data_IF_901444090154
#
_entry.id   IF_901444090154
#
_cell.length_a   1.000
_cell.length_b   1.000
_cell.length_c   1.000
_cell.angle_alpha   90.00
_cell.angle_beta   90.00
_cell.angle_gamma   90.00
#
_symmetry.space_group_name_H-M   'P 1'
#
loop_
_entity.id
_entity.type
_entity.pdbx_description
1 polymer ?
#
# COMPACT_ATOMS: atom_id res chain seq x y z
N UNK A 1 23.80 11.58 -13.83
CA UNK A 1 22.66 11.97 -13.58
C UNK A 1 21.69 11.30 -13.35
N UNK A 2 21.15 11.15 -11.47
CA UNK A 2 20.43 10.10 -11.14
C UNK A 2 19.15 10.77 -11.19
N UNK A 3 18.21 10.15 -11.99
CA UNK A 3 16.73 10.53 -12.54
C UNK A 3 16.24 11.18 -10.82
N UNK A 4 16.60 10.53 -10.01
CA UNK A 4 15.92 10.91 -8.65
C UNK A 4 16.95 10.41 -7.80
N UNK A 5 17.69 11.72 -7.16
CA UNK A 5 18.40 11.83 -6.07
C UNK A 5 18.12 11.07 -4.87
N UNK A 6 17.11 11.18 -4.46
CA UNK A 6 16.53 10.90 -3.13
C UNK A 6 15.91 9.50 -3.21
N UNK A 7 15.59 9.06 -4.55
CA UNK A 7 15.02 7.66 -4.74
C UNK A 7 13.62 7.80 -5.14
N UNK A 8 12.83 6.86 -5.50
CA UNK A 8 11.41 6.84 -6.34
C UNK A 8 10.81 5.59 -5.61
N UNK A 9 9.28 6.05 -5.59
CA UNK A 9 8.50 5.31 -5.51
C UNK A 9 7.57 4.60 -6.43
N UNK A 10 7.51 3.10 -6.97
CA UNK A 10 6.55 3.01 -7.63
C UNK A 10 5.33 2.40 -7.42
N UNK A 11 4.14 2.73 -7.92
CA UNK A 11 3.00 2.13 -7.21
C UNK A 11 1.85 1.45 -8.87
N UNK A 12 0.75 0.48 -8.03
CA UNK A 12 0.21 -0.07 -8.74
C UNK A 12 -1.28 -0.37 -8.48
N UNK A 13 -2.55 0.33 -8.96
CA UNK A 13 -3.61 0.22 -8.86
C UNK A 13 -4.52 -1.08 -9.26
N UNK A 14 -4.51 -1.98 -8.54
CA UNK A 14 -4.98 -3.57 -9.86
C UNK A 14 -6.52 -3.80 -8.93
N UNK A 15 -7.83 -3.65 -9.98
CA UNK A 15 -9.18 -4.14 -9.79
C UNK A 15 -9.95 -2.21 -9.78
N UNK A 16 -11.27 -2.88 -9.78
CA UNK A 16 -12.16 -1.65 -9.72
C UNK A 16 -12.37 -1.03 -7.95
N UNK A 17 -11.77 -1.56 -7.24
CA UNK A 17 -11.99 -0.88 -5.86
C UNK A 17 -10.61 -0.52 -5.79
N UNK A 18 -9.75 -0.65 -6.34
CA UNK A 18 -8.19 0.24 -6.08
C UNK A 18 -8.32 1.49 -6.04
N UNK A 19 -8.87 2.34 -7.12
CA UNK A 19 -8.66 3.72 -7.55
C UNK A 19 -8.08 3.53 -8.56
N UNK A 20 -8.16 2.59 -9.16
CA UNK A 20 -7.48 2.85 -11.02
C UNK A 20 -8.48 3.33 -11.79
N UNK A 21 -8.08 4.52 -12.30
CA UNK A 21 -8.36 5.55 -13.21
C UNK A 21 -8.10 4.86 -14.93
N UNK A 22 -7.47 4.44 -15.24
CA UNK A 22 -7.39 3.65 -16.54
C UNK A 22 -7.54 2.10 -16.71
N UNK A 23 -8.07 1.32 -17.66
CA UNK A 23 -8.31 0.69 -17.88
C UNK A 23 -7.02 -0.43 -18.44
N UNK A 24 -6.43 0.20 -19.04
CA UNK A 24 -4.72 -0.27 -19.34
C UNK A 24 -4.10 -1.10 -18.23
N UNK A 25 -3.44 -1.78 -17.90
CA UNK A 25 -2.25 -2.16 -16.97
C UNK A 25 -1.29 -1.12 -17.05
N UNK A 26 -1.15 -0.30 -16.30
CA UNK A 26 0.03 0.85 -16.01
C UNK A 26 0.66 0.70 -14.68
N UNK A 27 2.11 1.29 -14.48
CA UNK A 27 2.66 1.34 -13.27
C UNK A 27 3.46 2.72 -13.22
N UNK A 28 2.72 3.66 -12.27
CA UNK A 28 3.45 5.00 -11.82
C UNK A 28 4.97 4.88 -11.33
N UNK A 29 5.30 5.72 -11.32
CA UNK A 29 6.40 6.32 -10.67
C UNK A 29 6.55 7.66 -10.23
N UNK A 30 6.77 8.07 -9.04
CA UNK A 30 6.98 9.40 -8.61
C UNK A 30 8.36 9.60 -7.56
N UNK A 31 8.76 11.04 -7.95
CA UNK A 31 10.10 11.30 -6.93
C UNK A 31 9.90 10.87 -5.40
N UNK A 32 10.47 11.21 -4.98
CA UNK A 32 10.43 11.18 -3.45
C UNK A 32 11.59 12.50 -3.28
N UNK A 33 11.43 13.01 -1.53
CA UNK A 33 10.33 13.48 -0.85
C UNK A 33 8.74 13.59 -2.05
N UNK A 34 7.51 12.94 -1.29
CA UNK A 34 6.11 13.07 -1.55
C UNK A 34 5.48 14.62 -1.36
N UNK A 35 6.20 14.85 -0.37
CA UNK A 35 5.78 16.33 0.30
C UNK A 35 7.36 17.29 0.59
N UNK A 36 7.06 18.40 0.27
CA UNK A 36 7.79 19.34 0.86
C UNK A 36 8.52 19.44 1.83
N UNK A 37 9.80 19.63 2.27
CA UNK A 37 10.30 19.55 4.09
C UNK A 37 9.57 18.45 4.62
N UNK A 38 9.40 16.86 3.73
CA UNK A 38 9.40 16.04 4.56
C UNK A 38 10.74 14.87 4.32
N UNK A 39 10.87 14.07 4.66
CA UNK A 39 12.16 13.21 4.12
C UNK A 39 12.08 12.18 3.41
N UNK A 40 12.95 11.55 2.89
CA UNK A 40 12.28 10.88 1.82
C UNK A 40 11.41 8.95 2.16
N UNK A 41 11.92 8.93 3.24
CA UNK A 41 11.21 7.79 4.28
C UNK A 41 9.79 7.88 4.10
N UNK A 42 9.20 6.89 3.61
CA UNK A 42 7.87 6.64 3.98
C UNK A 42 7.21 6.56 5.40
N UNK A 43 5.94 6.90 5.43
CA UNK A 43 5.02 6.99 6.68
C UNK A 43 5.20 4.85 6.95
N UNK A 44 4.96 4.60 6.38
CA UNK A 44 4.64 2.88 6.56
C UNK A 44 6.67 2.17 6.46
N UNK A 45 7.27 2.77 6.14
CA UNK A 45 9.20 1.99 6.30
C UNK A 45 9.03 2.00 7.91
N UNK A 46 8.68 2.52 8.69
CA UNK A 46 9.10 2.32 10.15
C UNK A 46 8.16 1.33 10.70
N UNK A 47 6.60 1.04 10.54
CA UNK A 47 6.21 0.16 10.50
C UNK A 47 6.47 -1.10 10.25
N UNK A 48 7.06 -1.21 9.04
CA UNK A 48 7.69 -2.53 8.55
C UNK A 48 8.86 -2.87 9.10
N UNK A 49 9.86 -1.97 9.32
CA UNK A 49 11.02 -2.20 10.45
C UNK A 49 10.02 -2.89 11.90
N UNK A 50 10.25 -2.18 12.53
CA UNK A 50 8.94 -2.44 13.96
C UNK A 50 8.40 -4.08 13.46
N UNK A 51 7.85 -4.31 12.50
CA UNK A 51 7.16 -5.40 12.17
C UNK A 51 7.98 -6.38 12.02
N UNK A 52 9.40 -6.22 10.99
CA UNK A 52 10.09 -7.15 10.82
C UNK A 52 10.93 -7.18 12.66
N UNK A 53 11.57 -6.39 13.82
CA UNK A 53 11.69 -7.02 14.39
C UNK A 53 11.55 -7.42 15.53
N UNK A 54 9.52 -7.43 15.21
CA UNK A 54 9.03 -7.98 16.40
C UNK A 54 8.97 -9.86 16.01
N UNK A 55 8.72 -9.59 14.86
CA UNK A 55 8.80 -11.36 14.46
C UNK A 55 8.99 -12.73 14.99
N UNK A 56 10.65 -11.94 14.83
CA UNK A 56 12.05 -12.69 14.98
C UNK A 56 11.91 -14.05 14.21
N UNK A 57 11.88 -13.41 12.98
CA UNK A 57 11.55 -14.59 11.78
C UNK A 57 12.61 -14.56 10.89
N UNK A 58 12.86 -15.72 10.48
CA UNK A 58 13.27 -15.69 8.15
C UNK A 58 12.17 -15.71 7.56
N UNK A 59 10.99 -15.26 8.14
CA UNK A 59 9.92 -15.21 7.21
C UNK A 59 9.92 -13.91 5.97
N UNK A 60 9.93 -13.69 4.87
CA UNK A 60 9.70 -12.94 4.07
C UNK A 60 8.95 -11.69 3.56
N UNK A 61 7.63 -12.23 4.38
CA UNK A 61 6.49 -11.82 4.48
C UNK A 61 5.99 -11.26 5.54
N UNK A 62 6.11 -9.99 5.99
CA UNK A 62 5.63 -9.16 7.29
C UNK A 62 3.95 -9.16 6.84
N UNK A 63 3.43 -9.57 8.19
CA UNK A 63 1.75 -8.23 8.46
C UNK A 63 1.73 -7.72 9.18
N UNK A 64 1.49 -6.78 9.06
CA UNK A 64 1.27 -5.63 9.58
C UNK A 64 0.34 -4.65 10.47
N UNK A 65 -0.02 -5.64 11.67
CA UNK A 65 -0.70 -5.78 12.48
C UNK A 65 -1.34 -4.56 13.32
N UNK A 66 -0.26 -3.59 13.12
CA UNK A 66 -0.33 -2.44 13.99
C UNK A 66 -0.93 -1.20 12.89
N UNK A 67 -1.75 -1.57 11.29
CA UNK A 67 -2.66 -0.87 11.10
C UNK A 67 -3.83 -1.89 11.23
N UNK A 68 -4.72 -0.86 11.16
CA UNK A 68 -6.20 -1.27 11.26
C UNK A 68 -7.08 -2.02 9.94
N UNK A 69 -6.12 -2.08 9.34
CA UNK A 69 -6.80 -2.89 7.28
C UNK A 69 -5.44 -4.03 6.99
N UNK A 70 -5.79 -5.19 6.88
CA UNK A 70 -4.73 -6.05 6.38
C UNK A 70 -3.97 -5.15 4.99
N UNK A 71 -2.86 -5.66 5.57
CA UNK A 71 -1.39 -5.01 4.42
C UNK A 71 -0.42 -6.16 5.04
N UNK A 72 0.51 -6.36 3.79
CA UNK A 72 1.41 -7.37 3.90
C UNK A 72 2.86 -6.37 3.07
N UNK A 73 3.93 -6.69 4.02
CA UNK A 73 5.43 -5.80 2.85
C UNK A 73 6.17 -7.01 3.05
N UNK A 74 7.18 -7.17 2.27
CA UNK A 74 8.44 -7.68 2.59
C UNK A 74 9.69 -6.52 1.93
N UNK A 75 10.77 -6.36 3.40
CA UNK A 75 11.74 -5.64 2.49
C UNK A 75 12.44 -6.67 1.28
N UNK A 76 13.42 -5.65 0.14
CA UNK A 76 14.19 -5.66 -0.58
C UNK A 76 15.70 -5.49 -0.27
N UNK A 77 16.35 -7.25 -0.88
CA UNK A 77 17.48 -7.15 -0.98
C UNK A 77 18.05 -5.73 -1.28
N UNK A 78 19.32 -5.23 -1.49
CA UNK A 78 20.21 -4.34 -1.81
C UNK A 78 20.04 -3.71 -3.20
N UNK A 79 20.05 -5.06 -4.07
CA UNK A 79 19.82 -5.35 -5.56
C UNK A 79 19.19 -6.45 -6.17
N UNK A 80 17.45 -6.15 -5.90
CA UNK A 80 17.06 -7.04 -5.98
C UNK A 80 16.73 -7.40 -7.55
N UNK A 81 16.86 -8.62 -8.16
CA UNK A 81 16.54 -9.08 -9.89
C UNK A 81 14.91 -9.05 -9.52
N UNK A 82 14.99 -9.19 -11.43
CA UNK A 82 13.51 -9.10 -11.75
C UNK A 82 12.77 -10.45 -10.90
N UNK A 83 13.39 -11.58 -10.73
CA UNK A 83 13.24 -12.97 -9.97
C UNK A 83 12.88 -12.90 -8.63
N UNK A 84 13.60 -11.95 -8.09
CA UNK A 84 13.93 -11.68 -6.60
C UNK A 84 12.05 -11.11 -6.43
N UNK A 85 11.81 -10.08 -7.38
CA UNK A 85 10.49 -9.36 -7.54
C UNK A 85 9.53 -9.78 -7.45
N UNK A 86 9.44 -11.12 -8.59
CA UNK A 86 8.52 -11.29 -8.81
C UNK A 86 7.91 -12.62 -7.74
N UNK A 87 8.85 -13.71 -7.11
CA UNK A 87 9.27 -14.07 -5.89
C UNK A 87 8.38 -13.70 -4.50
N UNK A 88 8.66 -12.52 -4.59
CA UNK A 88 8.12 -11.30 -3.50
C UNK A 88 7.00 -11.12 -3.90
N UNK A 89 6.75 -10.87 -4.89
CA UNK A 89 5.27 -10.41 -5.57
C UNK A 89 4.28 -11.33 -4.45
N UNK A 90 4.72 -12.96 -5.68
CA UNK A 90 3.88 -14.25 -5.12
C UNK A 90 3.31 -14.19 -4.04
N UNK A 91 4.70 -14.29 -2.98
CA UNK A 91 4.64 -14.36 -1.31
C UNK A 91 3.41 -13.43 -0.62
N UNK A 92 3.90 -12.19 -1.09
CA UNK A 92 2.94 -11.54 -0.78
C UNK A 92 1.49 -11.34 -1.38
N UNK A 93 1.01 -11.68 -2.33
CA UNK A 93 0.34 -12.60 -2.68
C UNK A 93 -0.58 -13.75 -2.45
N UNK A 94 0.41 -14.62 -2.15
CA UNK A 94 0.04 -15.89 -1.42
C UNK A 94 -0.45 -15.55 0.11
N UNK A 95 -0.25 -14.40 0.89
CA UNK A 95 -0.46 -13.97 2.29
C UNK A 95 -1.87 -13.59 2.29
N UNK A 96 -1.93 -12.58 1.09
CA UNK A 96 -3.50 -11.42 0.74
C UNK A 96 -4.32 -12.62 0.31
N UNK A 97 -4.15 -13.01 -0.36
CA UNK A 97 -5.60 -14.25 -1.32
C UNK A 97 -6.11 -14.35 -0.30
N UNK A 98 -6.03 -15.01 0.55
CA UNK A 98 -7.25 -15.65 1.53
C UNK A 98 -8.36 -13.87 2.26
N UNK A 99 -7.82 -13.32 2.09
CA UNK A 99 -8.36 -12.21 2.69
C UNK A 99 -9.35 -11.50 1.76
N UNK A 100 -9.23 -11.65 0.36
CA UNK A 100 -10.02 -11.07 -0.34
C UNK A 100 -10.27 -11.67 -2.07
N UNK A 101 -10.33 -13.04 -2.13
CA UNK A 101 -10.96 -13.52 -2.84
C UNK A 101 -12.74 -13.08 -3.08
N UNK A 102 -12.86 -12.53 -3.98
CA UNK A 102 -14.48 -12.07 -3.92
C UNK A 102 -15.28 -13.49 -3.68
N UNK A 103 -16.07 -13.79 -3.00
CA UNK A 103 -17.13 -14.94 -3.14
C UNK A 103 -18.14 -15.13 -4.41
N UNK A 104 -17.99 -14.02 -4.64
CA UNK A 104 -19.27 -13.73 -6.09
C UNK A 104 -17.83 -13.94 -7.65
N UNK A 105 -17.20 -13.91 -7.33
CA UNK A 105 -16.18 -14.12 -8.38
C UNK A 105 -15.68 -13.14 -9.09
N UNK A 106 -15.62 -12.33 -8.43
CA UNK A 106 -15.49 -10.90 -9.21
C UNK A 106 -13.69 -10.72 -8.91
N UNK A 107 -13.09 -9.55 -10.02
CA UNK A 107 -11.45 -9.72 -9.41
C UNK A 107 -11.11 -8.99 -8.57
N UNK A 108 -10.15 -9.72 -7.92
CA UNK A 108 -9.43 -9.37 -6.76
C UNK A 108 -8.89 -7.90 -6.99
N UNK A 109 -9.08 -6.77 -5.85
CA UNK A 109 -8.85 -5.37 -5.56
C UNK A 109 -7.82 -5.40 -4.56
N UNK A 110 -6.57 -4.71 -5.24
CA UNK A 110 -5.03 -4.15 -4.37
C UNK A 110 -4.60 -3.15 -4.65
N UNK A 111 -3.77 -2.55 -3.73
CA UNK A 111 -2.45 -1.53 -4.45
C UNK A 111 -1.30 -2.24 -3.75
N UNK A 112 -0.42 -1.67 -4.85
CA UNK A 112 0.64 -2.07 -4.68
C UNK A 112 1.86 -0.71 -4.61
N UNK A 113 2.61 -0.70 -3.35
CA UNK A 113 3.26 0.36 -2.94
C UNK A 113 4.32 -0.18 -3.43
N UNK A 114 5.91 0.09 -4.12
CA UNK A 114 7.38 -0.76 -4.57
C UNK A 114 8.62 0.77 -4.44
N UNK A 115 9.56 0.66 -3.19
CA UNK A 115 10.31 1.56 -3.31
C UNK A 115 11.46 0.35 -3.54
N UNK A 116 12.73 1.15 -3.15
CA UNK A 116 14.04 0.14 -3.23
C UNK A 116 14.24 -0.51 -2.59
N UNK A 117 13.78 -0.35 -1.05
CA UNK A 117 13.74 -1.37 0.29
C UNK A 117 12.78 -1.75 0.66
N UNK A 118 11.78 -1.93 0.13
CA UNK A 118 10.58 -2.51 0.03
C UNK A 118 9.38 -2.70 -1.07
N UNK A 119 8.59 -3.76 -1.10
CA UNK A 119 7.19 -3.96 -1.72
C UNK A 119 6.07 -4.47 -0.30
N UNK A 120 5.01 -3.71 -0.33
CA UNK A 120 4.09 -3.28 0.04
C UNK A 120 2.65 -3.90 -0.96
N UNK A 121 1.51 -4.97 0.03
CA UNK A 121 0.37 -5.00 -1.20
C UNK A 121 -0.68 -4.75 0.26
N UNK A 122 -1.70 -3.96 -0.48
CA UNK A 122 -3.30 -3.73 0.45
C UNK A 122 -4.22 -3.93 0.19
N UNK A 123 -4.97 -5.03 0.63
CA UNK A 123 -6.23 -5.36 -0.28
C UNK A 123 -7.13 -4.08 -0.05
N UNK A 124 -8.32 -4.24 -0.65
CA UNK A 124 -9.01 -3.14 -0.87
C UNK A 124 -10.28 -3.93 -1.45
N UNK A 125 -11.34 -3.14 -0.35
CA UNK A 125 -13.02 -3.32 -0.15
C UNK A 125 -13.57 -3.09 -0.83
N UNK A 126 -13.46 -0.99 -1.26
CA UNK A 126 -13.64 -0.22 -1.61
C UNK A 126 -12.62 0.72 -2.20
N UNK A 127 -13.21 1.91 -3.09
CA UNK A 127 -12.33 2.40 -3.98
C UNK A 127 -12.64 4.14 -3.16
N UNK A 128 -13.99 4.98 -2.44
CA UNK A 128 -13.81 5.87 -1.76
C UNK A 128 -14.43 5.60 -0.23
N UNK A 129 -14.08 6.47 0.28
CA UNK A 129 -14.86 6.34 1.46
C UNK A 129 -15.66 8.03 1.94
N UNK A 130 -16.70 8.23 1.79
CA UNK A 130 -17.34 9.57 1.86
C UNK A 130 -16.80 9.94 0.69
N UNK A 131 -16.49 11.49 0.48
CA UNK A 131 -15.67 11.99 -0.89
C UNK A 131 -14.75 11.71 -1.26
N UNK A 132 -14.17 10.75 -0.36
CA UNK A 132 -12.32 10.82 -0.67
C UNK A 132 -12.40 9.03 -1.47
N UNK A 133 -11.81 9.45 -2.50
CA UNK A 133 -11.10 7.83 -3.40
C UNK A 133 -9.78 8.58 -2.57
N UNK A 134 -9.88 6.72 -2.67
CA UNK A 134 -7.99 6.24 -2.40
C UNK A 134 -7.07 5.20 -3.07
N UNK A 135 -6.24 5.43 -3.30
CA UNK A 135 -5.52 4.46 -4.48
C UNK A 135 -3.77 4.58 -3.67
N UNK A 136 -3.04 3.66 -4.59
CA UNK A 136 -2.07 3.54 -3.47
C UNK A 136 -1.14 4.57 -2.97
N UNK A 137 -1.46 5.67 -3.37
CA UNK A 137 -0.95 7.01 -2.61
C UNK A 137 -1.07 7.12 -1.27
N UNK A 138 -1.93 6.84 -1.09
CA UNK A 138 -3.18 6.85 -0.11
C UNK A 138 -2.02 5.87 1.20
N UNK A 139 -1.97 5.03 0.55
CA UNK A 139 -1.50 3.85 1.60
C UNK A 139 0.30 3.86 0.99
N UNK A 140 0.63 4.98 0.67
CA UNK A 140 1.98 5.33 0.81
C UNK A 140 2.25 6.77 1.97
N UNK A 141 0.91 7.09 2.32
CA UNK A 141 1.14 7.96 3.22
C UNK A 141 0.63 9.25 2.94
N UNK A 142 0.21 9.41 1.21
CA UNK A 142 0.04 10.82 0.56
C UNK A 142 -1.55 10.62 0.33
N UNK A 143 -2.40 11.41 0.48
CA UNK A 143 -3.55 11.07 0.05
C UNK A 143 -4.11 13.00 -0.40
N UNK A 144 -4.07 12.52 -1.83
CA UNK A 144 -4.64 13.48 -3.23
C UNK A 144 -6.32 14.60 -2.65
N UNK A 145 -5.90 15.56 -2.07
CA UNK A 145 -7.29 16.30 -1.92
C UNK A 145 -7.39 17.34 -2.40
N UNK A 146 -8.46 16.81 -3.57
CA UNK A 146 -9.26 18.00 -4.37
C UNK A 146 -10.33 19.29 -4.29
N UNK A 147 -10.84 18.95 -2.56
CA UNK A 147 -11.69 20.01 -2.50
C UNK A 147 -11.51 20.26 -0.92
N UNK A 148 -12.40 21.46 -0.71
CA UNK A 148 -12.58 21.74 0.85
C UNK A 148 -13.03 20.40 1.69
N UNK A 149 -14.29 20.04 0.93
CA UNK A 149 -14.60 18.77 1.29
C UNK A 149 -14.15 17.75 1.77
N UNK A 150 -13.75 16.99 0.89
CA UNK A 150 -12.47 16.19 1.41
C UNK A 150 -11.45 16.49 2.35
N UNK A 151 -10.94 17.82 2.44
CA UNK A 151 -10.41 18.34 3.42
C UNK A 151 -10.50 18.16 4.37
N UNK A 152 -11.83 18.94 4.94
CA UNK A 152 -12.54 18.84 6.46
C UNK A 152 -13.29 17.46 6.65
N UNK A 153 -13.66 16.53 5.52
CA UNK A 153 -14.01 15.14 5.56
C UNK A 153 -12.53 14.10 6.89
N UNK A 154 -11.59 14.70 5.71
CA UNK A 154 -10.20 13.47 6.45
C UNK A 154 -10.05 14.54 7.93
N UNK A 155 -10.28 15.09 8.02
CA UNK A 155 -9.74 16.19 9.64
C UNK A 155 -10.78 15.41 10.26
N UNK A 156 -11.79 15.69 9.90
CA UNK A 156 -13.46 14.51 10.84
C UNK A 156 -12.93 13.43 11.23
N UNK A 157 -12.69 12.39 10.03
CA UNK A 157 -12.46 10.90 10.30
C UNK A 157 -10.86 10.48 10.85
N UNK A 158 -9.97 11.61 10.40
CA UNK A 158 -8.58 11.21 10.35
C UNK A 158 -8.35 9.83 9.35
N UNK A 159 -6.87 10.75 8.54
CA UNK A 159 -6.25 9.65 7.43
C UNK A 159 -6.30 8.34 7.85
N UNK A 160 -6.08 7.60 8.90
CA UNK A 160 -5.98 6.15 9.02
C UNK A 160 -7.84 5.28 9.10
N UNK A 161 -8.34 6.42 10.20
CA UNK A 161 -9.84 6.02 9.59
C UNK A 161 -10.10 5.92 7.95
N UNK A 162 -10.00 6.40 7.06
CA UNK A 162 -10.59 6.61 5.67
C UNK A 162 -9.45 5.64 5.11
N UNK A 163 -7.93 5.54 5.48
CA UNK A 163 -7.75 4.39 4.69
C UNK A 163 -8.03 2.84 5.44
N UNK A 164 -8.45 2.51 6.60
CA UNK A 164 -8.95 1.56 7.16
C UNK A 164 -10.88 1.37 6.45
N UNK A 165 -11.17 2.20 6.29
CA UNK A 165 -12.69 1.95 5.70
C UNK A 165 -12.31 1.80 4.15
N UNK A 166 -11.07 1.91 3.61
CA UNK A 166 -11.21 1.10 2.11
C UNK A 166 -10.34 0.12 2.34
N UNK A 167 -9.85 -0.21 3.10
CA UNK A 167 -9.11 -1.71 3.53
C UNK A 167 -10.00 -2.65 3.87
N UNK A 168 -9.23 -4.08 3.72
CA UNK A 168 -9.67 -5.18 4.18
C UNK A 168 -9.42 -5.13 5.35
N UNK A 169 -10.78 -5.63 6.84
CA UNK A 169 -10.02 -5.78 8.21
C UNK A 169 -8.97 -6.69 8.35
N UNK A 170 -8.55 -6.80 9.37
CA UNK A 170 -8.15 -7.97 9.73
C UNK A 170 -8.97 -9.02 10.57
N UNK A 171 -9.29 -10.14 10.28
CA UNK A 171 -10.61 -11.05 10.70
C UNK A 171 -10.15 -10.86 12.43
N UNK A 172 -10.86 -11.07 13.04
CA UNK A 172 -10.69 -11.29 14.63
C UNK A 172 -10.36 -12.29 14.62
N UNK A 173 -8.66 -12.21 15.78
CA UNK A 173 -8.69 -13.69 16.60
C UNK A 173 -9.19 -13.58 17.32
N UNK A 174 -9.89 -15.07 17.28
CA UNK A 174 -10.76 -15.73 17.87
C UNK A 174 -9.53 -16.60 19.02
#
# INVERSE_FOLDING_TARGET
>A
MQAFPHGALAYFNCGPESGASQPHKHTQIVPLPLAEGAGPELPFQRIIEDAQREEQTTKHVLALHSLPFQSYACLLPDRPTSKDLEQIFKELKAAFSPAVVPADGSPESYNMVLTSNFMMLVPRSRETYGPVAVNSMGFAGSMLVRSREELDFIHTESPMRVLAAVGVPWSERY
#
